data_IF_999896043585
#
_entry.id   IF_999896043585
#
_cell.length_a   1.000
_cell.length_b   1.000
_cell.length_c   1.000
_cell.angle_alpha   90.00
_cell.angle_beta   90.00
_cell.angle_gamma   90.00
#
_symmetry.space_group_name_H-M   'P 1'
#
loop_
_entity.id
_entity.type
_entity.pdbx_description
1 polymer ?
#
# COMPACT_ATOMS: atom_id res chain seq x y z
N UNK A 1 -15.97 -29.86 32.34
CA UNK A 1 -14.97 -31.09 32.76
C UNK A 1 -13.92 -30.57 31.84
N UNK A 2 -12.77 -31.15 31.93
CA UNK A 2 -11.58 -31.24 30.92
C UNK A 2 -11.07 -30.13 29.96
N UNK A 3 -9.96 -29.02 30.73
CA UNK A 3 -9.55 -28.16 30.11
C UNK A 3 -8.57 -29.12 29.14
N UNK A 4 -7.95 -28.33 27.57
CA UNK A 4 -7.24 -28.73 27.53
C UNK A 4 -6.26 -27.16 26.47
N UNK A 5 -4.93 -27.27 27.46
CA UNK A 5 -4.09 -26.25 27.40
C UNK A 5 -3.06 -26.92 26.20
N UNK A 6 -3.08 -25.74 24.82
CA UNK A 6 -2.20 -26.03 24.04
C UNK A 6 -0.98 -25.59 24.40
N UNK A 7 -0.27 -25.99 24.74
CA UNK A 7 1.59 -25.47 24.56
C UNK A 7 2.07 -24.91 23.32
N UNK A 8 2.71 -23.98 22.77
CA UNK A 8 3.56 -23.93 22.56
C UNK A 8 5.33 -24.41 22.72
N UNK A 9 5.68 -25.10 21.93
CA UNK A 9 6.89 -25.46 21.75
C UNK A 9 7.88 -24.72 21.22
N UNK A 10 9.05 -24.29 22.22
CA UNK A 10 9.78 -23.13 21.56
C UNK A 10 11.24 -24.61 21.07
N UNK A 11 11.46 -24.84 20.18
CA UNK A 11 12.48 -25.13 19.96
C UNK A 11 13.82 -24.22 19.90
N UNK A 12 14.75 -24.67 20.57
CA UNK A 12 16.07 -23.98 21.18
C UNK A 12 16.93 -24.44 20.52
N UNK A 13 17.52 -24.59 19.43
CA UNK A 13 18.42 -25.36 18.51
C UNK A 13 19.89 -24.89 19.31
N UNK A 14 20.57 -25.36 20.36
CA UNK A 14 21.56 -25.52 20.76
C UNK A 14 23.00 -26.10 19.63
N UNK A 15 23.98 -24.85 19.40
CA UNK A 15 25.06 -25.56 18.93
C UNK A 15 26.23 -26.10 19.97
N UNK A 16 26.99 -27.44 19.59
CA UNK A 16 28.42 -27.63 20.12
C UNK A 16 29.24 -26.42 20.09
N UNK A 17 29.56 -26.01 21.44
CA UNK A 17 30.77 -25.33 21.71
C UNK A 17 31.86 -26.13 21.66
N UNK A 18 32.86 -26.20 20.18
CA UNK A 18 34.56 -26.59 19.95
C UNK A 18 35.31 -25.34 21.28
N UNK A 19 35.75 -26.40 22.24
CA UNK A 19 36.62 -26.03 23.38
C UNK A 19 38.36 -25.96 22.42
N UNK A 20 38.91 -24.61 21.90
CA UNK A 20 39.91 -25.13 21.38
C UNK A 20 40.70 -24.15 22.94
N UNK A 21 41.52 -25.13 22.90
CA UNK A 21 42.73 -25.03 24.14
C UNK A 21 43.52 -23.85 23.68
N UNK A 22 43.44 -23.12 24.14
CA UNK A 22 45.03 -22.11 23.74
C UNK A 22 46.40 -22.39 25.16
N UNK A 23 47.25 -23.03 23.89
CA UNK A 23 48.68 -22.79 25.33
C UNK A 23 49.05 -21.38 24.82
N UNK A 24 49.46 -20.92 25.88
CA UNK A 24 50.38 -19.86 25.94
C UNK A 24 51.82 -19.75 26.00
N UNK A 25 52.49 -19.32 24.69
CA UNK A 25 53.92 -19.11 25.06
C UNK A 25 54.06 -17.85 26.10
N UNK A 26 54.92 -17.83 26.72
CA UNK A 26 55.81 -17.07 27.20
C UNK A 26 57.27 -16.46 26.36
N UNK A 27 56.69 -15.03 25.86
CA UNK A 27 58.05 -15.13 25.16
C UNK A 27 58.32 -13.47 26.11
N UNK A 28 59.44 -12.64 26.19
CA UNK A 28 59.68 -11.51 26.59
C UNK A 28 58.79 -10.28 25.43
N UNK A 29 57.75 -9.18 25.97
CA UNK A 29 57.22 -8.38 25.81
C UNK A 29 57.97 -7.60 24.54
N UNK A 30 58.16 -7.27 23.80
CA UNK A 30 58.37 -5.85 23.14
C UNK A 30 57.47 -5.64 22.50
N UNK A 31 56.97 -4.44 23.27
CA UNK A 31 56.14 -3.09 22.91
C UNK A 31 56.64 -2.32 21.39
N UNK A 32 55.41 -3.39 20.64
CA UNK A 32 55.44 -3.27 19.28
C UNK A 32 54.28 -1.91 19.51
N UNK A 33 54.56 -0.98 19.19
CA UNK A 33 54.00 1.17 19.06
C UNK A 33 53.46 0.07 18.00
N UNK A 34 51.43 0.23 18.58
CA UNK A 34 50.82 0.33 17.03
C UNK A 34 50.90 1.43 16.02
N UNK A 35 51.33 1.32 15.15
CA UNK A 35 51.59 2.20 14.06
C UNK A 35 49.53 3.18 14.02
N UNK A 36 49.93 4.29 14.38
CA UNK A 36 49.05 5.65 14.60
C UNK A 36 48.37 5.56 13.39
N UNK A 37 46.75 5.66 12.76
CA UNK A 37 46.07 5.48 11.97
C UNK A 37 46.07 6.62 10.89
N UNK A 38 47.52 7.65 11.16
CA UNK A 38 47.42 8.80 10.23
C UNK A 38 48.33 8.54 9.23
N UNK A 39 49.19 7.46 8.90
CA UNK A 39 50.21 8.04 7.99
C UNK A 39 50.10 6.20 6.87
N UNK A 40 48.83 5.72 6.60
CA UNK A 40 49.17 4.84 5.34
C UNK A 40 48.56 6.18 4.37
N UNK A 41 49.54 6.44 4.03
CA UNK A 41 49.71 7.07 2.50
C UNK A 41 49.76 6.35 1.10
N UNK A 42 49.28 5.27 1.26
CA UNK A 42 49.27 4.47 -0.10
C UNK A 42 49.40 5.41 -1.25
N UNK A 43 50.58 5.05 -2.06
CA UNK A 43 50.67 5.96 -3.20
C UNK A 43 49.88 5.72 -3.99
N UNK A 44 49.22 6.59 -4.60
CA UNK A 44 47.86 6.86 -5.64
C UNK A 44 48.56 6.21 -6.81
N UNK A 45 48.01 5.06 -7.30
CA UNK A 45 48.57 4.09 -8.64
C UNK A 45 47.60 5.67 -9.45
N UNK A 46 48.65 5.97 -10.87
CA UNK A 46 47.97 6.03 -12.07
C UNK A 46 46.86 5.98 -12.77
N UNK A 47 45.93 6.56 -12.87
CA UNK A 47 44.41 6.29 -12.72
C UNK A 47 43.27 6.57 -11.27
N UNK A 48 43.93 6.44 -10.70
CA UNK A 48 43.04 6.45 -9.12
C UNK A 48 42.20 7.63 -8.91
N UNK A 49 43.02 9.13 -9.56
CA UNK A 49 42.17 10.36 -9.52
C UNK A 49 41.20 10.32 -10.03
N UNK A 50 41.30 10.09 -11.66
CA UNK A 50 40.42 9.21 -12.89
C UNK A 50 39.07 8.58 -12.40
N UNK A 51 39.32 7.48 -11.60
CA UNK A 51 38.25 6.60 -10.67
C UNK A 51 37.41 7.44 -9.95
N UNK A 52 38.23 8.10 -9.06
CA UNK A 52 37.53 8.84 -7.71
C UNK A 52 37.05 9.71 -8.59
N UNK A 53 37.25 10.58 -9.09
CA UNK A 53 36.18 11.44 -10.02
C UNK A 53 34.82 11.17 -10.92
N UNK A 54 35.07 9.60 -11.77
CA UNK A 54 33.89 8.87 -11.98
C UNK A 54 33.10 8.59 -11.15
N UNK A 55 33.13 8.10 -9.68
CA UNK A 55 32.84 7.95 -9.25
C UNK A 55 32.08 8.78 -8.15
N UNK A 56 32.77 9.83 -7.83
CA UNK A 56 31.94 11.24 -7.24
C UNK A 56 30.80 11.21 -8.65
N UNK A 57 31.47 11.69 -9.66
CA UNK A 57 30.08 12.24 -10.74
C UNK A 57 28.95 11.27 -10.71
N UNK A 58 29.03 9.49 -10.70
CA UNK A 58 28.11 9.16 -10.48
C UNK A 58 27.35 9.04 -9.15
N UNK A 59 27.98 9.02 -8.54
CA UNK A 59 27.13 9.46 -6.83
C UNK A 59 25.91 10.86 -7.05
N UNK A 60 27.22 11.70 -7.22
CA UNK A 60 26.19 13.05 -7.64
C UNK A 60 25.23 13.09 -8.57
N UNK A 61 24.77 12.44 -9.54
CA UNK A 61 24.01 12.34 -10.89
C UNK A 61 22.90 11.48 -9.66
N UNK A 62 23.29 10.08 -9.15
CA UNK A 62 22.09 9.48 -8.49
C UNK A 62 21.81 10.51 -7.18
N UNK A 63 22.24 10.93 -6.62
CA UNK A 63 21.60 12.20 -6.01
C UNK A 63 20.92 13.17 -6.12
N UNK A 64 21.40 13.65 -7.18
CA UNK A 64 20.81 14.69 -8.33
C UNK A 64 18.71 14.32 -8.74
N UNK A 65 19.26 13.43 -9.65
CA UNK A 65 18.10 12.03 -9.92
C UNK A 65 17.21 12.04 -8.66
N UNK A 66 17.34 11.78 -7.44
CA UNK A 66 16.84 11.62 -6.23
C UNK A 66 16.21 12.53 -6.04
N UNK A 67 16.83 13.44 -5.45
CA UNK A 67 16.34 14.73 -5.06
C UNK A 67 15.34 15.57 -5.67
N UNK A 68 15.46 15.21 -6.87
CA UNK A 68 14.68 16.41 -8.21
C UNK A 68 13.50 14.97 -8.25
N UNK A 69 13.46 13.75 -7.92
CA UNK A 69 12.15 13.10 -8.07
C UNK A 69 11.63 13.45 -6.92
N UNK A 70 11.73 13.29 -5.67
CA UNK A 70 11.58 13.15 -4.35
C UNK A 70 10.45 14.49 -4.54
N UNK A 71 11.31 15.87 -4.74
CA UNK A 71 10.96 17.28 -4.99
C UNK A 71 9.83 17.38 -6.04
N UNK A 72 10.05 16.86 -6.95
CA UNK A 72 9.00 16.96 -8.27
C UNK A 72 7.59 15.93 -7.60
N UNK A 73 7.59 14.76 -7.01
CA UNK A 73 6.88 14.07 -6.32
C UNK A 73 5.97 14.86 -5.71
N UNK A 74 6.70 15.41 -4.45
CA UNK A 74 5.79 15.98 -3.65
C UNK A 74 6.00 17.39 -3.87
N UNK A 75 5.78 18.32 -4.65
CA UNK A 75 5.19 19.55 -5.38
C UNK A 75 4.32 19.20 -6.30
N UNK A 76 3.85 17.90 -6.75
CA UNK A 76 3.16 17.57 -7.71
C UNK A 76 1.86 16.91 -7.22
N UNK A 77 2.08 15.91 -6.26
CA UNK A 77 1.13 16.10 -4.82
C UNK A 77 0.48 16.68 -4.42
N UNK A 78 1.26 17.74 -3.61
CA UNK A 78 0.60 18.85 -2.82
C UNK A 78 0.05 19.73 -3.51
N UNK A 79 -0.01 20.10 -5.31
CA UNK A 79 -0.76 20.79 -5.99
C UNK A 79 -1.98 20.23 -5.94
N UNK A 80 -1.64 18.83 -6.17
CA UNK A 80 -3.27 17.87 -6.98
C UNK A 80 -4.30 18.21 -5.24
N UNK A 81 -3.63 17.55 -4.12
CA UNK A 81 -3.87 17.61 -2.83
C UNK A 81 -5.10 18.83 -2.53
N UNK A 82 -3.88 19.82 -3.26
CA UNK A 82 -4.88 21.43 -2.89
C UNK A 82 -6.15 21.66 -3.99
N UNK A 83 -6.01 21.06 -5.02
CA UNK A 83 -7.27 21.12 -5.77
C UNK A 83 -8.66 20.11 -5.07
N UNK A 84 -8.08 18.68 -5.06
CA UNK A 84 -9.22 18.10 -4.19
C UNK A 84 -9.39 18.65 -3.31
N UNK A 85 -8.77 19.52 -2.35
CA UNK A 85 -9.75 20.53 -1.46
C UNK A 85 -10.61 21.60 -1.53
N UNK A 86 -9.79 22.05 -2.56
CA UNK A 86 -10.57 23.26 -3.15
C UNK A 86 -11.97 22.74 -3.71
N UNK A 87 -12.12 21.56 -4.10
CA UNK A 87 -13.35 20.84 -5.00
C UNK A 87 -13.93 20.20 -3.87
N UNK A 88 -14.04 19.89 -3.03
CA UNK A 88 -14.27 18.94 -2.07
C UNK A 88 -15.57 18.77 -1.74
N UNK A 89 -16.67 19.37 -1.68
CA UNK A 89 -18.22 19.34 -1.33
C UNK A 89 -18.61 19.34 -2.95
N UNK A 90 -18.08 18.99 -3.76
CA UNK A 90 -18.45 18.35 -5.36
C UNK A 90 -17.92 16.81 -5.52
N UNK A 91 -16.35 16.51 -5.16
CA UNK A 91 -16.54 15.43 -4.82
C UNK A 91 -16.97 14.28 -4.15
N UNK A 92 -17.48 14.98 -2.76
CA UNK A 92 -18.22 14.21 -1.68
C UNK A 92 -19.60 13.94 -2.64
N UNK A 93 -20.13 14.75 -3.52
CA UNK A 93 -21.60 14.17 -3.97
C UNK A 93 -21.16 13.28 -5.33
N UNK A 94 -19.87 13.81 -5.89
CA UNK A 94 -20.08 12.53 -6.97
C UNK A 94 -19.73 11.61 -6.55
N UNK A 95 -18.55 11.42 -5.78
CA UNK A 95 -18.21 9.93 -4.91
C UNK A 95 -18.60 9.40 -3.48
N UNK A 96 -19.52 9.59 -3.72
CA UNK A 96 -20.93 9.19 -2.35
C UNK A 96 -20.70 7.72 -1.85
N UNK A 97 -20.49 7.42 -1.12
CA UNK A 97 -20.39 6.08 -0.48
C UNK A 97 -22.21 5.76 0.45
N UNK A 98 -22.48 6.78 0.23
CA UNK A 98 -23.97 6.52 1.33
C UNK A 98 -24.98 5.46 1.29
N UNK A 99 -25.59 5.33 -0.76
CA UNK A 99 -25.97 4.14 -0.90
C UNK A 99 -25.40 3.12 -0.48
N UNK A 100 -24.47 2.79 -0.77
CA UNK A 100 -24.09 1.18 -0.02
C UNK A 100 -23.87 1.32 1.59
N UNK A 101 -24.38 1.76 2.44
CA UNK A 101 -24.55 1.40 3.78
C UNK A 101 -25.74 0.86 4.44
N UNK A 102 -25.73 0.11 4.92
CA UNK A 102 -26.14 -0.41 5.50
C UNK A 102 -26.55 -0.29 7.32
N UNK A 103 -27.31 -1.02 7.72
CA UNK A 103 -27.59 -0.79 9.36
C UNK A 103 -26.48 0.42 10.27
N UNK A 104 -27.35 1.74 9.50
CA UNK A 104 -27.37 2.99 10.47
C UNK A 104 -25.97 3.28 10.07
N UNK A 105 -25.67 3.49 8.62
CA UNK A 105 -24.48 3.82 7.99
C UNK A 105 -22.91 2.96 8.58
N UNK A 106 -23.30 1.36 9.35
CA UNK A 106 -21.94 0.84 9.82
C UNK A 106 -21.72 -0.62 9.17
N UNK A 107 -22.65 -0.92 8.41
CA UNK A 107 -22.22 -2.03 7.06
C UNK A 107 -21.95 -1.11 6.13
N UNK A 108 -20.57 -1.38 5.53
CA UNK A 108 -20.65 -1.41 3.96
C UNK A 108 -20.62 -2.66 3.54
N UNK A 109 -21.77 -2.17 2.26
CA UNK A 109 -21.91 -3.45 1.34
C UNK A 109 -20.91 -4.15 0.32
N UNK A 110 -20.81 -4.94 -0.36
CA UNK A 110 -19.94 -5.68 -0.73
C UNK A 110 -19.27 -5.43 -1.97
N UNK A 111 -18.54 -4.79 -2.97
CA UNK A 111 -17.58 -4.61 -3.81
C UNK A 111 -17.54 -6.14 -4.92
N UNK A 112 -18.20 -6.04 -6.31
CA UNK A 112 -18.27 -6.96 -7.09
C UNK A 112 -17.62 -6.90 -8.11
N UNK A 113 -16.06 -7.49 -8.99
CA UNK A 113 -15.60 -7.57 -9.76
C UNK A 113 -16.55 -8.02 -11.31
N UNK A 114 -16.78 -7.41 -12.45
CA UNK A 114 -16.79 -8.26 -13.42
C UNK A 114 -15.73 -8.44 -14.25
N UNK A 115 -15.00 -9.93 -14.85
CA UNK A 115 -14.34 -10.16 -16.13
C UNK A 115 -15.57 -10.35 -17.02
N UNK A 116 -14.76 -9.47 -18.15
CA UNK A 116 -15.93 -10.10 -19.59
C UNK A 116 -14.84 -10.64 -20.26
N UNK A 117 -15.29 -12.11 -21.03
CA UNK A 117 -14.89 -12.47 -21.82
C UNK A 117 -13.19 -12.97 -21.27
N UNK A 118 -13.09 -14.36 -20.72
CA UNK A 118 -12.32 -15.28 -20.14
C UNK A 118 -12.26 -16.25 -21.58
N UNK A 119 -11.26 -16.58 -21.86
CA UNK A 119 -10.94 -17.29 -22.94
C UNK A 119 -10.05 -18.10 -21.89
N UNK A 120 -10.29 -19.72 -21.63
CA UNK A 120 -9.37 -20.55 -20.74
C UNK A 120 -9.16 -21.89 -21.57
N UNK A 121 -7.75 -21.51 -22.03
CA UNK A 121 -7.48 -23.21 -22.92
C UNK A 121 -7.15 -24.48 -21.99
N UNK A 122 -7.82 -25.04 -21.96
CA UNK A 122 -7.57 -26.53 -20.56
C UNK A 122 -6.87 -27.43 -21.50
N UNK A 123 -7.23 -27.68 -22.55
CA UNK A 123 -6.05 -28.49 -23.54
C UNK A 123 -6.19 -28.11 -25.29
N UNK A 124 -4.84 -28.73 -26.24
CA UNK A 124 -5.35 -28.24 -27.53
C UNK A 124 -6.74 -28.76 -28.29
N UNK A 125 -7.41 -29.01 -28.24
CA UNK A 125 -8.41 -29.10 -28.41
C UNK A 125 -10.02 -28.89 -27.76
N UNK A 126 -9.89 -28.27 -26.42
CA UNK A 126 -10.67 -27.85 -25.52
C UNK A 126 -10.55 -26.39 -24.70
N UNK A 127 -11.26 -25.62 -25.15
CA UNK A 127 -11.44 -24.43 -24.78
C UNK A 127 -13.36 -24.01 -23.90
N UNK A 128 -12.57 -23.41 -22.65
CA UNK A 128 -13.71 -22.59 -21.69
C UNK A 128 -13.98 -21.16 -22.29
N UNK A 129 -14.78 -20.99 -22.68
CA UNK A 129 -15.42 -19.62 -23.38
C UNK A 129 -16.66 -18.72 -22.24
N UNK A 130 -16.39 -17.99 -21.39
CA UNK A 130 -16.95 -17.12 -20.22
C UNK A 130 -17.06 -15.77 -20.97
N UNK A 131 -18.30 -15.44 -21.16
CA UNK A 131 -18.75 -14.09 -21.30
C UNK A 131 -18.72 -13.14 -20.28
N UNK A 132 -19.25 -13.52 -19.56
CA UNK A 132 -19.17 -12.44 -17.81
C UNK A 132 -18.95 -13.71 -16.66
N UNK A 133 -17.87 -13.05 -16.36
CA UNK A 133 -17.55 -13.62 -14.81
C UNK A 133 -17.35 -12.52 -13.90
N UNK A 134 -17.80 -12.93 -12.70
CA UNK A 134 -18.30 -12.13 -11.09
C UNK A 134 -17.31 -12.44 -9.96
N UNK A 135 -17.07 -11.79 -9.62
CA UNK A 135 -15.99 -11.95 -8.14
C UNK A 135 -16.11 -10.77 -6.89
N UNK A 136 -16.58 -11.66 -5.87
CA UNK A 136 -16.77 -10.47 -4.42
C UNK A 136 -15.43 -10.47 -4.57
N UNK A 137 -15.10 -9.14 -4.46
CA UNK A 137 -13.59 -8.68 -4.80
C UNK A 137 -13.48 -8.21 -2.87
N UNK A 138 -14.52 -7.26 -2.72
CA UNK A 138 -13.97 -6.68 -0.88
C UNK A 138 -15.77 -7.50 -0.48
N UNK A 139 -15.76 -8.52 0.39
CA UNK A 139 -16.89 -8.45 1.16
C UNK A 139 -17.69 -7.32 2.34
N UNK A 140 -18.73 -7.89 2.73
CA UNK A 140 -19.40 -6.67 3.54
C UNK A 140 -18.29 -6.69 4.52
N UNK A 141 -18.34 -5.59 5.35
CA UNK A 141 -17.47 -5.22 6.70
C UNK A 141 -18.32 -4.08 7.13
N UNK A 142 -17.96 -4.10 8.87
CA UNK A 142 -18.43 -3.08 10.17
C UNK A 142 -17.46 -1.93 9.53
N UNK A 143 -17.70 -0.95 9.52
CA UNK A 143 -16.91 0.16 9.41
C UNK A 143 -17.93 1.52 11.04
N UNK A 144 -16.69 2.14 11.46
CA UNK A 144 -16.87 3.22 12.33
C UNK A 144 -16.99 4.68 11.60
N UNK A 145 -16.20 4.73 10.26
CA UNK A 145 -16.69 5.86 9.65
C UNK A 145 -16.46 5.74 8.15
N UNK A 146 -17.38 6.32 7.58
CA UNK A 146 -17.70 6.10 5.75
C UNK A 146 -16.73 5.83 4.86
N UNK A 147 -16.27 5.28 4.21
CA UNK A 147 -15.08 5.70 3.34
C UNK A 147 -15.44 7.38 2.60
N UNK A 148 -14.60 7.64 1.84
CA UNK A 148 -14.53 8.87 1.37
C UNK A 148 -13.71 8.82 0.04
N UNK A 149 -13.85 9.67 -0.84
CA UNK A 149 -12.41 9.87 -2.17
C UNK A 149 -11.63 10.10 -1.61
N UNK A 150 -11.44 10.55 -0.34
CA UNK A 150 -10.02 11.20 0.48
C UNK A 150 -8.67 9.99 0.61
N UNK A 151 -9.81 9.09 1.12
CA UNK A 151 -9.10 7.80 0.97
C UNK A 151 -8.06 7.51 0.16
N UNK A 152 -8.85 7.47 -1.00
CA UNK A 152 -8.08 6.88 -2.28
C UNK A 152 -7.39 7.72 -3.15
N UNK A 153 -7.59 9.35 -2.88
CA UNK A 153 -7.11 10.19 -3.65
C UNK A 153 -6.25 11.15 -3.31
N UNK A 154 -6.51 10.96 -1.88
CA UNK A 154 -5.08 12.38 -0.87
C UNK A 154 -4.13 11.44 -0.66
N UNK A 155 -2.94 11.80 -1.48
CA UNK A 155 -1.73 11.08 -1.36
C UNK A 155 -0.86 11.96 -0.32
N UNK A 156 0.16 11.06 0.47
CA UNK A 156 1.05 12.11 1.12
C UNK A 156 1.96 12.65 0.30
N UNK A 157 2.23 13.85 -0.19
CA UNK A 157 3.70 14.53 -0.64
C UNK A 157 4.95 13.83 -0.09
N UNK A 158 5.41 13.22 1.05
CA UNK A 158 6.51 13.16 1.48
C UNK A 158 7.47 14.39 2.08
N UNK A 159 8.50 13.71 2.72
CA UNK A 159 9.71 15.36 2.53
C UNK A 159 10.52 14.78 1.60
N UNK A 160 11.15 15.85 0.80
CA UNK A 160 12.28 15.20 -0.02
C UNK A 160 13.59 15.20 1.50
N UNK A 161 14.71 14.03 1.09
CA UNK A 161 15.46 13.77 2.02
C UNK A 161 16.71 14.52 1.22
N UNK A 162 17.40 15.08 2.66
CA UNK A 162 18.30 16.49 2.13
C UNK A 162 19.47 15.58 1.79
N UNK A 163 19.89 16.32 0.60
CA UNK A 163 21.14 15.67 0.29
C UNK A 163 22.29 15.85 0.91
N UNK A 164 23.25 14.81 0.73
CA UNK A 164 25.10 14.56 1.72
C UNK A 164 25.47 15.93 0.53
N UNK A 165 26.24 16.62 1.44
CA UNK A 165 26.78 17.70 1.40
C UNK A 165 28.16 17.93 0.72
N UNK A 166 28.77 16.69 0.92
CA UNK A 166 29.68 16.04 0.32
C UNK A 166 29.51 16.03 -1.61
N UNK A 167 28.27 15.67 -1.50
CA UNK A 167 27.95 15.17 -3.40
C UNK A 167 27.29 16.44 -3.72
N UNK A 168 27.26 17.44 -3.09
CA UNK A 168 26.45 19.13 -3.86
C UNK A 168 27.84 19.46 -4.83
N UNK A 169 27.38 20.32 -5.64
CA UNK A 169 28.14 21.16 -6.90
C UNK A 169 29.43 21.76 -6.37
N UNK A 170 30.30 21.71 -6.96
CA UNK A 170 31.68 22.46 -6.54
C UNK A 170 32.04 24.04 -7.33
N UNK A 171 31.89 23.76 -8.36
CA UNK A 171 32.30 24.25 -9.84
C UNK A 171 30.87 24.35 -10.54
N UNK A 172 31.26 24.77 -11.77
CA UNK A 172 30.35 25.80 -12.65
C UNK A 172 29.72 24.45 -13.73
N UNK A 173 30.57 23.09 -14.09
CA UNK A 173 30.44 22.45 -14.86
C UNK A 173 29.26 21.25 -14.37
N UNK A 174 29.98 21.20 -12.67
CA UNK A 174 29.21 20.45 -11.82
C UNK A 174 27.98 20.83 -12.14
N UNK A 175 27.32 22.25 -11.53
CA UNK A 175 26.77 23.03 -11.32
C UNK A 175 25.38 22.58 -12.49
N UNK A 176 25.76 22.78 -13.67
CA UNK A 176 25.11 22.82 -15.25
C UNK A 176 24.99 21.30 -15.66
N UNK A 177 26.09 20.14 -14.57
CA UNK A 177 25.27 18.64 -14.82
C UNK A 177 24.38 18.67 -13.54
N UNK A 178 24.54 18.98 -12.54
CA UNK A 178 22.98 18.80 -11.55
C UNK A 178 21.89 19.47 -11.70
N UNK A 179 21.95 20.76 -12.23
CA UNK A 179 20.75 21.12 -13.13
C UNK A 179 20.16 20.03 -13.70
N UNK A 180 20.74 19.50 -14.88
CA UNK A 180 20.15 18.55 -15.92
C UNK A 180 19.95 17.22 -15.27
N UNK A 181 20.16 16.56 -13.78
CA UNK A 181 19.74 15.90 -13.29
C UNK A 181 18.64 15.67 -12.09
N UNK A 182 18.70 17.11 -12.09
CA UNK A 182 17.58 17.67 -10.86
C UNK A 182 16.56 17.37 -11.74
N UNK A 183 16.35 18.44 -12.73
CA UNK A 183 15.50 18.40 -13.52
C UNK A 183 14.66 17.42 -14.53
N UNK A 184 15.65 16.28 -14.24
CA UNK A 184 15.44 15.07 -15.52
C UNK A 184 14.43 14.36 -13.91
N UNK A 185 14.86 14.44 -12.79
CA UNK A 185 14.70 13.85 -11.57
C UNK A 185 13.35 14.34 -11.14
N UNK A 186 13.07 15.63 -11.56
CA UNK A 186 11.83 16.41 -11.24
C UNK A 186 10.86 15.71 -12.05
N UNK A 187 10.87 15.49 -13.33
CA UNK A 187 9.98 15.28 -14.44
C UNK A 187 9.83 13.79 -14.17
N UNK A 188 10.60 13.06 -13.80
CA UNK A 188 10.27 11.60 -12.73
C UNK A 188 9.21 11.35 -12.18
N UNK A 189 9.83 12.30 -10.99
CA UNK A 189 8.95 12.49 -9.39
C UNK A 189 7.63 12.96 -9.82
N UNK A 190 6.87 13.78 -10.75
CA UNK A 190 5.40 14.24 -11.31
C UNK A 190 4.67 12.94 -11.91
N UNK A 191 5.82 12.75 -12.78
CA UNK A 191 5.10 11.35 -13.42
C UNK A 191 4.91 10.04 -12.34
N UNK A 192 5.37 9.69 -11.43
CA UNK A 192 5.41 9.19 -10.65
C UNK A 192 3.63 9.38 -9.48
N UNK A 193 4.39 10.79 -9.14
CA UNK A 193 2.83 11.15 -8.54
C UNK A 193 1.29 11.66 -9.38
N UNK A 194 1.79 11.67 -10.70
CA UNK A 194 0.32 11.09 -11.48
C UNK A 194 0.12 9.86 -11.56
N UNK A 195 1.27 8.78 -11.77
CA UNK A 195 0.58 7.34 -12.06
C UNK A 195 0.18 7.12 -10.36
N UNK A 196 0.64 6.94 -9.10
CA UNK A 196 -0.17 7.47 -7.93
C UNK A 196 -1.48 7.92 -8.17
N UNK A 197 -1.52 8.85 -8.61
CA UNK A 197 -3.51 9.31 -8.51
C UNK A 197 -3.85 8.17 -9.36
N UNK A 198 -3.82 8.35 -10.74
CA UNK A 198 -4.61 7.24 -11.62
C UNK A 198 -4.73 6.07 -10.75
N UNK A 199 -3.49 5.29 -10.14
CA UNK A 199 -3.82 4.27 -9.45
C UNK A 199 -5.37 4.44 -8.28
N UNK A 200 -5.27 5.81 -7.57
CA UNK A 200 -6.08 6.12 -6.59
C UNK A 200 -7.90 5.74 -7.21
N UNK A 201 -7.37 6.77 -8.08
CA UNK A 201 -8.88 6.90 -8.82
C UNK A 201 -9.33 5.25 -9.66
N UNK A 202 -8.76 4.81 -10.02
CA UNK A 202 -9.19 3.60 -10.46
C UNK A 202 -9.61 2.76 -8.80
N UNK A 203 -8.84 2.73 -8.35
CA UNK A 203 -9.44 2.05 -7.15
C UNK A 203 -10.78 2.87 -5.83
N UNK A 204 -10.86 3.95 -6.63
CA UNK A 204 -12.21 4.48 -5.79
C UNK A 204 -13.57 4.37 -6.68
N UNK A 205 -12.86 4.09 -8.07
CA UNK A 205 -13.92 4.06 -9.34
C UNK A 205 -14.07 2.53 -9.23
N UNK A 206 -13.27 1.84 -9.22
CA UNK A 206 -13.35 -0.02 -9.22
C UNK A 206 -14.42 0.16 -7.70
N UNK A 207 -14.59 0.54 -6.51
CA UNK A 207 -15.14 0.53 -5.05
C UNK A 207 -16.60 1.29 -5.39
N UNK A 208 -16.82 1.93 -5.97
CA UNK A 208 -18.22 2.51 -6.12
C UNK A 208 -19.03 1.74 -7.24
N UNK A 209 -18.21 0.92 -8.42
CA UNK A 209 -19.19 0.59 -9.52
C UNK A 209 -18.96 -1.15 -9.24
N UNK A 210 -18.04 -1.43 -7.98
CA UNK A 210 -18.00 -2.64 -7.52
C UNK A 210 -19.70 -2.98 -6.89
N UNK A 211 -20.21 -1.84 -6.20
CA UNK A 211 -21.00 -2.10 -4.95
C UNK A 211 -22.47 -1.77 -5.89
N UNK A 212 -22.34 -0.73 -7.08
CA UNK A 212 -23.24 -0.68 -8.06
C UNK A 212 -23.91 -2.38 -8.34
N UNK A 213 -22.81 -2.88 -8.74
CA UNK A 213 -22.77 -3.76 -9.79
C UNK A 213 -23.71 -5.08 -8.64
N UNK A 214 -23.00 -5.20 -6.87
CA UNK A 214 -23.86 -5.72 -6.18
C UNK A 214 -25.06 -5.26 -5.87
N UNK A 215 -25.47 -4.39 -5.81
CA UNK A 215 -27.19 -3.92 -6.03
C UNK A 215 -27.94 -4.23 -7.09
N UNK A 216 -27.32 -4.34 -8.60
CA UNK A 216 -27.69 -4.97 -9.49
C UNK A 216 -27.68 -6.22 -9.66
N UNK A 217 -26.97 -7.10 -9.33
CA UNK A 217 -26.49 -8.64 -9.23
C UNK A 217 -28.13 -9.41 -7.87
N UNK A 218 -27.84 -8.40 -6.74
CA UNK A 218 -28.80 -8.46 -5.41
C UNK A 218 -30.41 -8.30 -5.86
N UNK A 219 -30.66 -7.19 -6.95
CA UNK A 219 -31.95 -7.06 -7.42
C UNK A 219 -32.49 -8.06 -8.62
N UNK A 220 -31.67 -8.98 -9.42
CA UNK A 220 -31.35 -9.60 -10.55
C UNK A 220 -31.45 -11.24 -9.31
N UNK A 221 -31.28 -11.10 -8.42
CA UNK A 221 -31.43 -12.60 -7.32
C UNK A 221 -30.37 -12.84 -7.48
N UNK A 222 -28.91 -12.94 -7.87
CA UNK A 222 -28.12 -13.43 -8.51
C UNK A 222 -27.04 -13.35 -7.78
N UNK A 223 -27.14 -12.86 -6.12
CA UNK A 223 -26.35 -12.52 -5.08
C UNK A 223 -26.97 -11.72 -3.92
N UNK A 224 -27.12 -13.13 -2.71
CA UNK A 224 -27.97 -12.92 -1.26
C UNK A 224 -27.11 -11.51 -0.82
N UNK A 225 -27.83 -10.69 -0.49
CA UNK A 225 -27.39 -9.60 0.95
C UNK A 225 -26.73 -10.34 1.62
N UNK A 226 -25.44 -9.81 2.41
CA UNK A 226 -24.97 -10.11 3.74
C UNK A 226 -26.28 -9.92 4.50
N UNK A 227 -26.26 -10.81 5.51
CA UNK A 227 -27.06 -10.66 6.70
C UNK A 227 -26.29 -10.61 8.08
N UNK A 228 -26.89 -8.98 9.03
CA UNK A 228 -26.27 -8.60 10.10
C UNK A 228 -27.08 -8.76 11.33
N UNK A 229 -26.73 -8.92 12.62
CA UNK A 229 -27.51 -9.26 13.62
C UNK A 229 -26.80 -8.52 14.64
N UNK A 230 -28.08 -7.22 15.16
CA UNK A 230 -27.70 -6.66 16.31
C UNK A 230 -27.98 -7.33 17.49
N UNK A 231 -27.26 -7.13 18.61
CA UNK A 231 -27.64 -7.50 19.72
C UNK A 231 -27.21 -6.45 20.95
N UNK A 232 -28.21 -5.97 22.06
CA UNK A 232 -27.91 -5.51 23.32
C UNK A 232 -26.59 -6.42 23.79
N UNK A 233 -25.20 -5.72 24.11
CA UNK A 233 -24.20 -5.69 25.47
C UNK A 233 -24.91 -5.18 26.32
N UNK A 234 -24.26 -5.76 27.64
CA UNK A 234 -24.80 -5.76 29.09
C UNK A 234 -24.10 -4.47 29.21
N UNK A 235 -24.72 -3.23 29.96
CA UNK A 235 -24.30 -2.34 30.98
C UNK A 235 -22.67 -2.31 31.29
N UNK A 236 -21.66 -2.03 31.23
CA UNK A 236 -20.70 -2.00 31.32
C UNK A 236 -20.16 -1.04 32.34
N UNK A 237 -19.90 -1.49 33.44
CA UNK A 237 -19.27 -0.52 34.49
C UNK A 237 -17.78 -0.37 34.61
N UNK A 238 -16.80 -0.21 34.39
CA UNK A 238 -14.92 -0.32 34.24
C UNK A 238 -14.67 0.93 35.14
N UNK A 239 -14.68 1.34 36.89
CA UNK A 239 -14.11 2.58 37.13
C UNK A 239 -14.94 3.94 36.99
N UNK A 240 -14.27 4.72 36.00
CA UNK A 240 -14.45 6.17 35.90
C UNK A 240 -15.50 5.74 34.61
N UNK A 241 -15.61 4.96 33.77
CA UNK A 241 -16.43 4.62 32.39
C UNK A 241 -18.22 4.01 32.23
N UNK A 242 -18.96 4.52 32.53
CA UNK A 242 -20.73 4.08 32.20
C UNK A 242 -20.38 3.68 30.74
N UNK A 243 -20.81 2.30 30.20
CA UNK A 243 -20.90 2.61 29.16
C UNK A 243 -23.04 1.76 28.56
N UNK A 244 -23.56 2.73 28.82
CA UNK A 244 -25.17 2.78 28.32
C UNK A 244 -25.67 2.51 27.13
N UNK A 245 -26.50 1.02 26.93
CA UNK A 245 -26.82 1.03 25.57
C UNK A 245 -25.94 0.62 24.40
N UNK A 246 -24.90 -0.11 24.93
CA UNK A 246 -23.64 -0.92 24.47
C UNK A 246 -24.63 -2.13 23.07
N UNK A 247 -23.91 -1.98 22.09
CA UNK A 247 -24.11 -2.69 20.92
C UNK A 247 -23.93 -3.78 20.48
N UNK A 248 -23.79 -5.03 19.88
CA UNK A 248 -23.07 -5.72 19.15
C UNK A 248 -23.20 -5.75 18.17
N UNK A 249 -22.70 -5.17 17.14
CA UNK A 249 -22.90 -6.09 15.95
C UNK A 249 -22.13 -6.67 14.72
N UNK A 250 -22.93 -7.85 14.64
CA UNK A 250 -22.15 -8.73 13.62
C UNK A 250 -22.63 -9.07 12.43
N UNK A 251 -21.72 -9.44 11.46
CA UNK A 251 -22.33 -10.26 10.67
C UNK A 251 -22.51 -11.82 10.11
N UNK A 252 -23.42 -11.70 10.57
CA UNK A 252 -23.89 -13.25 10.53
C UNK A 252 -23.77 -13.99 9.34
N UNK A 253 -23.71 -13.69 8.31
CA UNK A 253 -23.79 -14.69 6.92
C UNK A 253 -23.42 -13.70 5.60
N UNK A 254 -21.96 -14.14 5.01
CA UNK A 254 -21.52 -12.96 4.32
C UNK A 254 -22.16 -13.03 2.80
N UNK A 255 -22.29 -12.23 1.80
CA UNK A 255 -23.19 -11.88 0.78
C UNK A 255 -22.29 -13.38 -0.09
N UNK A 256 -22.96 -14.41 -1.16
CA UNK A 256 -22.45 -15.37 -2.05
C UNK A 256 -23.85 -15.30 -2.96
N UNK A 257 -23.18 -15.37 -4.70
CA UNK A 257 -23.25 -16.00 -5.78
C UNK A 257 -24.62 -17.25 -5.10
N UNK A 258 -25.84 -16.66 -5.62
CA UNK A 258 -26.87 -18.10 -5.97
C UNK A 258 -26.71 -18.80 -6.88
N UNK A 259 -27.54 -20.08 -6.80
CA UNK A 259 -27.79 -21.07 -8.00
C UNK A 259 -28.55 -20.06 -8.69
N UNK A 260 -28.38 -20.87 -10.20
CA UNK A 260 -29.29 -19.84 -11.26
C UNK A 260 -30.58 -19.94 -11.33
N UNK A 261 -31.27 -21.45 -10.58
CA UNK A 261 -33.02 -21.47 -10.53
C UNK A 261 -33.32 -20.48 -9.97
N UNK A 262 -33.08 -19.39 -8.75
CA UNK A 262 -33.22 -18.24 -8.13
C UNK A 262 -33.21 -17.21 -8.82
N UNK A 263 -33.00 -16.76 -10.04
CA UNK A 263 -31.89 -15.88 -11.26
C UNK A 263 -33.28 -15.48 -11.31
N UNK A 264 -33.67 -13.97 -11.07
CA UNK A 264 -34.82 -12.89 -11.86
C UNK A 264 -34.24 -12.46 -12.66
N UNK A 265 -34.79 -12.75 -14.31
CA UNK A 265 -34.93 -12.06 -15.10
C UNK A 265 -34.24 -10.59 -15.05
N UNK A 266 -33.94 -9.71 -15.50
CA UNK A 266 -34.11 -8.47 -15.45
C UNK A 266 -34.88 -7.29 -16.36
N UNK A 267 -35.85 -7.19 -15.89
CA UNK A 267 -36.77 -6.73 -17.36
C UNK A 267 -36.03 -5.04 -17.47
N UNK A 268 -35.40 -5.27 -18.54
CA UNK A 268 -34.99 -4.02 -19.46
C UNK A 268 -36.46 -3.00 -19.84
N UNK A 269 -36.86 -2.37 -18.89
CA UNK A 269 -37.81 -1.26 -19.61
C UNK A 269 -36.99 -0.97 -20.77
N UNK A 270 -37.16 -1.38 -22.29
CA UNK A 270 -37.11 -0.25 -23.31
C UNK A 270 -38.22 1.01 -23.16
N UNK A 271 -37.49 1.43 -22.58
CA UNK A 271 -37.54 3.10 -22.77
C UNK A 271 -38.30 3.56 -24.06
N UNK A 272 -39.98 3.39 -23.65
CA UNK A 272 -40.76 4.19 -25.47
C UNK A 272 -40.10 5.81 -25.51
#
# INVERSE_FOLDING_TARGET
>A
MKNRIAAFFVLSLSLPGIAVAATAPTGPHSRQTLPTLGQAEHPSRPGDSVRRRALRQAAQKKAALSWGAQTGYAKRTALRNRWLRKNDGLLDRVFTFRPFLASDEHVLLPSVDAGRRAFKLEDPGLADATLVSYRIHEAARIISIPPTFRDYLILSPGKPKKVNPLLLPKNSKEKKLWKKWTDRGWKTGERLSDRAFRIGMRRLVRAIEGRIRFYELSLAGQIDRPIWARSPAATLRTGEVLEIGDTVLRITRPARFTAADKWKPLSVEEGK
#
